data_IF_954372793288
#
_entry.id   IF_954372793288
#
_cell.length_a   1.000
_cell.length_b   1.000
_cell.length_c   1.000
_cell.angle_alpha   90.00
_cell.angle_beta   90.00
_cell.angle_gamma   90.00
#
_symmetry.space_group_name_H-M   'P 1'
#
loop_
_entity.id
_entity.type
_entity.pdbx_description
1 polymer ?
#
# COMPACT_ATOMS: atom_id res chain seq x y z
N UNK A 1 -9.89 13.99 14.84
CA UNK A 1 -9.61 13.48 13.68
C UNK A 1 -8.56 12.35 13.55
N UNK A 2 -8.98 11.15 13.32
CA UNK A 2 -7.47 9.89 13.28
C UNK A 2 -6.82 11.00 11.93
N UNK A 3 -5.22 10.66 12.39
CA UNK A 3 -3.81 11.67 12.03
C UNK A 3 -3.70 10.94 10.71
N UNK A 4 -4.56 9.99 9.85
CA UNK A 4 -3.88 9.45 8.90
C UNK A 4 -4.35 10.45 8.04
N UNK A 5 -3.11 10.76 6.59
CA UNK A 5 -3.61 11.53 5.48
C UNK A 5 -2.78 10.27 4.35
N UNK A 6 -4.16 10.36 3.34
CA UNK A 6 -3.84 9.38 2.39
C UNK A 6 -3.49 10.57 0.68
N UNK A 7 -2.44 9.43 -0.21
CA UNK A 7 -2.56 10.41 -1.11
C UNK A 7 -2.65 9.23 -2.65
N UNK A 8 -2.54 9.68 -3.55
CA UNK A 8 -2.83 8.68 -4.48
C UNK A 8 -1.84 9.14 -5.73
N UNK A 9 -0.72 7.76 -6.27
CA UNK A 9 0.55 8.11 -7.34
C UNK A 9 -0.08 7.16 -8.51
N UNK A 10 0.39 7.37 -9.59
CA UNK A 10 0.33 6.63 -10.56
C UNK A 10 1.20 6.64 -10.97
N UNK A 11 1.27 5.90 -12.53
CA UNK A 11 2.60 5.63 -13.58
C UNK A 11 3.41 7.17 -14.21
N UNK A 12 2.51 7.87 -13.89
CA UNK A 12 2.66 9.17 -14.48
C UNK A 12 3.09 9.98 -13.66
N UNK A 13 3.09 9.57 -12.33
CA UNK A 13 4.24 10.24 -11.21
C UNK A 13 5.52 10.08 -11.45
N UNK A 14 6.04 11.02 -11.23
CA UNK A 14 8.12 11.05 -11.95
C UNK A 14 8.80 10.12 -10.62
N UNK A 15 8.43 10.10 -9.54
CA UNK A 15 8.75 9.25 -8.36
C UNK A 15 7.79 9.16 -7.39
N UNK A 16 7.15 7.82 -7.60
CA UNK A 16 6.15 7.84 -6.70
C UNK A 16 6.46 7.34 -5.27
N UNK A 17 8.05 6.76 -5.44
CA UNK A 17 8.52 6.50 -3.55
C UNK A 17 8.99 7.69 -3.11
N UNK A 18 9.82 8.60 -3.69
CA UNK A 18 10.23 9.51 -2.91
C UNK A 18 9.27 10.89 -2.70
N UNK A 19 8.04 10.93 -3.16
CA UNK A 19 7.08 11.22 -3.17
C UNK A 19 5.80 10.57 -1.38
N UNK A 20 5.68 9.39 -2.12
CA UNK A 20 5.01 9.19 -0.92
C UNK A 20 5.96 9.14 0.35
N UNK A 21 7.71 8.97 0.81
CA UNK A 21 8.17 9.14 2.00
C UNK A 21 8.32 10.72 2.03
N UNK A 22 8.22 11.81 1.16
CA UNK A 22 7.90 13.21 1.69
C UNK A 22 7.05 13.42 2.26
N UNK A 23 5.65 12.57 1.55
CA UNK A 23 4.25 12.90 2.45
C UNK A 23 4.17 12.07 3.57
N UNK A 24 4.94 10.84 3.95
CA UNK A 24 4.71 10.26 4.93
C UNK A 24 5.25 11.28 6.24
N UNK A 25 6.55 11.65 6.27
CA UNK A 25 7.11 12.07 6.59
C UNK A 25 7.31 10.75 7.84
N UNK A 26 7.46 11.21 9.26
CA UNK A 26 8.28 10.37 10.29
C UNK A 26 6.92 9.28 10.48
N UNK A 27 5.65 9.33 10.09
CA UNK A 27 4.45 8.41 10.14
C UNK A 27 4.60 7.02 9.24
N UNK A 28 4.43 6.19 9.83
CA UNK A 28 4.23 4.27 9.41
C UNK A 28 2.86 4.95 7.96
N UNK A 29 3.71 3.81 6.78
CA UNK A 29 3.09 3.96 5.80
C UNK A 29 2.00 2.81 5.34
N UNK A 30 0.78 2.61 5.19
CA UNK A 30 0.61 1.58 4.35
C UNK A 30 -0.10 1.42 3.33
N UNK A 31 0.94 0.83 2.39
CA UNK A 31 0.58 0.88 0.68
C UNK A 31 -0.25 0.30 0.07
N UNK A 32 -1.71 1.16 -0.60
CA UNK A 32 -2.33 -0.04 -0.84
C UNK A 32 -1.91 -0.04 -2.22
N UNK A 33 -2.15 -1.21 -3.07
CA UNK A 33 -1.51 -1.22 -4.01
C UNK A 33 -2.86 -1.89 -5.04
N UNK A 34 -2.64 -1.79 -6.19
CA UNK A 34 -4.21 -2.80 -6.93
C UNK A 34 -3.17 -2.93 -8.14
N UNK A 35 -3.47 -4.55 -8.59
CA UNK A 35 -3.07 -5.54 -9.68
C UNK A 35 -1.52 -5.11 -9.95
N UNK A 36 -0.76 -5.18 -8.63
CA UNK A 36 0.78 -4.81 -9.03
C UNK A 36 1.97 -5.26 -10.17
N UNK A 37 1.24 -6.86 -10.23
CA UNK A 37 1.67 -7.78 -11.51
C UNK A 37 2.06 -7.12 -12.49
N UNK A 38 0.61 -6.21 -12.79
CA UNK A 38 0.23 -5.73 -14.10
C UNK A 38 1.40 -4.49 -14.07
N UNK A 39 2.06 -3.99 -13.52
CA UNK A 39 2.47 -2.17 -13.26
C UNK A 39 3.89 -2.83 -13.03
N UNK A 40 4.94 -2.60 -13.75
CA UNK A 40 6.19 -2.26 -13.68
C UNK A 40 6.32 -1.24 -12.97
N UNK A 41 5.83 -0.20 -12.70
CA UNK A 41 5.87 1.03 -11.91
C UNK A 41 5.71 0.82 -10.17
N UNK A 42 4.47 0.50 -10.08
CA UNK A 42 4.01 -0.44 -8.82
C UNK A 42 4.86 -1.23 -8.01
N UNK A 43 5.67 -2.13 -8.52
CA UNK A 43 6.52 -2.80 -8.14
C UNK A 43 8.20 -2.03 -7.66
N UNK A 44 8.63 -1.70 -8.87
CA UNK A 44 9.52 -0.66 -8.47
C UNK A 44 9.48 0.50 -7.48
N UNK A 45 8.38 0.95 -7.37
CA UNK A 45 7.85 2.14 -6.65
C UNK A 45 7.81 1.48 -5.19
N UNK A 46 7.18 -0.07 -4.70
CA UNK A 46 7.26 -0.35 -3.92
C UNK A 46 8.57 -1.31 -3.04
N UNK A 47 9.37 -1.57 -4.07
CA UNK A 47 10.60 -2.07 -3.56
C UNK A 47 10.94 -0.92 -3.07
N UNK A 48 11.59 0.33 -4.09
CA UNK A 48 12.36 1.52 -3.01
C UNK A 48 11.25 1.75 -2.18
N UNK A 49 9.84 1.98 -1.85
CA UNK A 49 9.28 2.41 -0.36
C UNK A 49 9.84 1.31 0.56
N UNK A 50 10.50 -0.08 0.43
CA UNK A 50 10.18 -0.91 1.35
C UNK A 50 11.52 -1.01 1.88
N UNK A 51 13.13 -0.39 0.74
CA UNK A 51 14.17 -0.56 1.04
C UNK A 51 14.38 0.83 2.21
N UNK A 52 13.53 1.65 1.75
CA UNK A 52 13.89 3.10 2.55
C UNK A 52 12.69 2.82 4.12
N UNK A 53 11.34 2.11 3.83
CA UNK A 53 10.77 2.24 5.64
C UNK A 53 10.60 0.45 5.07
N UNK A 54 11.23 -0.54 5.82
CA UNK A 54 10.58 -1.66 6.06
C UNK A 54 9.80 -1.72 6.96
N UNK A 55 8.80 -1.14 7.63
CA UNK A 55 8.38 -1.09 8.60
C UNK A 55 7.33 -0.73 8.05
N UNK A 56 6.85 -0.69 6.72
CA UNK A 56 5.81 -0.46 5.71
C UNK A 56 5.02 -1.51 5.55
N UNK A 57 3.50 -1.34 5.78
CA UNK A 57 2.31 -2.34 5.54
C UNK A 57 1.88 -2.20 3.83
N UNK A 58 1.67 -3.43 3.06
CA UNK A 58 1.49 -3.43 1.75
C UNK A 58 -0.23 -4.10 2.33
N UNK A 59 -1.39 -3.39 0.59
CA UNK A 59 -2.42 -4.32 1.03
C UNK A 59 -2.53 -4.25 -0.44
N UNK A 60 -2.31 -5.35 -1.22
CA UNK A 60 -2.99 -5.47 -2.46
C UNK A 60 -4.23 -6.17 -2.39
N UNK A 61 -4.55 -5.50 -3.67
CA UNK A 61 -5.96 -5.36 -4.17
C UNK A 61 -6.31 -5.91 -5.41
N UNK A 62 -7.67 -6.44 -5.83
CA UNK A 62 -7.37 -7.39 -7.03
C UNK A 62 -7.11 -8.62 -7.06
N UNK A 63 -6.50 -9.09 -7.91
CA UNK A 63 -5.62 -10.79 -8.12
C UNK A 63 -4.52 -10.52 -7.35
N UNK A 64 -4.68 -11.62 -6.51
CA UNK A 64 -3.07 -11.96 -5.85
C UNK A 64 -2.24 -12.79 -6.36
N UNK A 65 -1.70 -11.95 -7.20
CA UNK A 65 -0.46 -12.57 -7.69
C UNK A 65 1.11 -12.12 -7.60
N UNK A 66 1.12 -10.80 -6.35
CA UNK A 66 2.40 -10.76 -6.15
C UNK A 66 3.08 -11.10 -5.44
N UNK A 67 4.38 -11.25 -5.20
CA UNK A 67 5.20 -11.96 -3.70
C UNK A 67 5.00 -11.62 -2.63
N UNK A 68 4.22 -12.06 -1.46
CA UNK A 68 4.11 -11.07 -0.12
C UNK A 68 5.34 -10.64 -0.25
N UNK A 69 5.40 -9.39 0.71
CA UNK A 69 6.18 -8.40 0.83
C UNK A 69 5.87 -6.82 1.85
N UNK A 70 6.75 -6.40 2.43
CA UNK A 70 6.37 -5.72 3.81
C UNK A 70 6.36 -6.56 5.18
N UNK A 71 6.02 -5.56 6.62
CA UNK A 71 6.43 -5.82 7.40
C UNK A 71 4.77 -6.36 7.93
N UNK A 72 3.85 -6.41 6.52
CA UNK A 72 2.22 -6.80 6.63
C UNK A 72 1.83 -7.01 5.64
N UNK A 73 1.42 -8.24 4.88
CA UNK A 73 0.80 -7.87 3.66
C UNK A 73 -0.63 -8.44 3.93
N UNK A 74 -1.24 -7.83 3.44
CA UNK A 74 -2.92 -7.83 3.44
C UNK A 74 -3.74 -7.83 1.40
N UNK A 75 -4.20 -9.46 1.45
CA UNK A 75 -4.82 -9.40 0.42
C UNK A 75 -6.36 -9.29 0.43
N UNK A 76 -6.71 -8.50 -0.39
CA UNK A 76 -8.36 -8.23 -0.38
C UNK A 76 -9.20 -8.80 -1.33
N UNK A 77 -8.23 -10.10 -2.07
CA UNK A 77 -8.95 -10.92 -3.25
C UNK A 77 -9.96 -10.27 -4.17
N UNK A 78 -10.00 -8.56 -4.36
CA UNK A 78 -11.15 -7.69 -4.64
C UNK A 78 -10.89 -6.45 -4.50
N UNK A 79 -11.15 -5.47 -5.62
CA UNK A 79 -10.53 -4.01 -5.29
C UNK A 79 -12.26 -3.03 -4.72
N UNK A 80 -13.31 -3.52 -4.13
CA UNK A 80 -14.20 -2.82 -3.74
C UNK A 80 -14.56 -2.27 -2.57
N UNK A 81 -15.13 -1.59 -2.40
CA UNK A 81 -15.43 -0.61 -0.87
C UNK A 81 -15.86 -1.56 -0.11
N UNK A 82 -16.32 -2.75 0.06
CA UNK A 82 -16.55 -3.63 1.47
C UNK A 82 -14.77 -4.52 1.22
N UNK A 83 -13.98 -4.42 0.51
CA UNK A 83 -12.62 -5.04 0.53
C UNK A 83 -11.51 -3.90 1.30
N UNK A 84 -11.93 -2.69 0.57
CA UNK A 84 -11.05 -1.39 1.37
C UNK A 84 -11.39 -1.64 2.99
N UNK A 85 -12.38 -1.72 3.62
CA UNK A 85 -12.87 -1.85 5.19
C UNK A 85 -12.69 -2.86 5.74
N UNK A 86 -12.70 -4.48 5.06
CA UNK A 86 -11.59 -5.52 5.52
C UNK A 86 -10.27 -5.58 5.58
N UNK A 87 -9.83 -4.44 4.53
CA UNK A 87 -8.59 -4.52 4.98
C UNK A 87 -7.61 -3.89 6.24
N UNK A 88 -8.79 -2.70 6.48
CA UNK A 88 -8.69 -1.86 7.48
C UNK A 88 -8.89 -2.43 8.79
N UNK A 89 -9.84 -3.32 8.99
CA UNK A 89 -9.97 -4.25 10.05
C UNK A 89 -8.75 -5.30 10.20
N UNK A 90 -8.01 -5.95 9.15
CA UNK A 90 -7.12 -6.37 9.38
C UNK A 90 -5.22 -5.85 9.87
N UNK A 91 -5.76 -4.85 9.14
CA UNK A 91 -4.68 -4.01 9.42
C UNK A 91 -4.59 -3.36 11.11
N UNK A 92 -5.71 -2.77 11.11
CA UNK A 92 -5.89 -2.20 13.10
C UNK A 92 -6.82 -3.62 14.05
N UNK A 93 -6.94 -4.47 13.08
CA UNK A 93 -7.16 -5.19 14.55
C UNK A 93 -8.61 -5.38 14.70
N UNK A 94 -9.37 -4.47 14.79
CA UNK A 94 -10.65 -4.12 14.35
C UNK A 94 -11.89 -5.01 13.71
N UNK A 95 -12.91 -5.64 15.05
CA UNK A 95 -13.97 -6.40 13.97
C UNK A 95 -14.90 -5.56 13.84
N UNK A 96 -16.01 -5.60 12.92
CA UNK A 96 -17.00 -4.11 13.14
C UNK A 96 -17.99 -4.32 14.74
#
# INVERSE_FOLDING_TARGET
RPGTEGGRYTGETADPAAEVLAAAGDRRIVAVVRDEHRHAWMAQALDALLAARPDTVVVEMGLPEATPRGSLHVVTHGASRVCGQAAVEAVTGTTP
#
